data_IF_987227828031
#
_entry.id   IF_987227828031
#
_cell.length_a   1.000
_cell.length_b   1.000
_cell.length_c   1.000
_cell.angle_alpha   90.00
_cell.angle_beta   90.00
_cell.angle_gamma   90.00
#
_symmetry.space_group_name_H-M   'P 1'
#
loop_
_entity.id
_entity.type
_entity.pdbx_description
1 polymer ?
#
# COMPACT_ATOMS: atom_id res chain seq x y z
N UNK A 1 20.96 12.14 4.47
CA UNK A 1 19.98 12.47 5.22
C UNK A 1 19.38 14.10 4.85
N UNK A 2 18.33 14.68 3.88
CA UNK A 2 17.74 15.35 4.11
C UNK A 2 16.39 15.33 5.18
N UNK A 3 17.25 15.99 5.99
CA UNK A 3 16.06 16.35 7.05
C UNK A 3 15.25 17.97 6.78
N UNK A 4 14.21 17.55 6.64
CA UNK A 4 12.92 18.58 6.23
C UNK A 4 12.41 18.89 7.98
N UNK A 5 12.81 19.88 8.17
CA UNK A 5 12.19 20.55 9.82
C UNK A 5 10.69 21.19 9.38
N UNK A 6 10.18 21.04 10.54
CA UNK A 6 8.76 21.33 10.44
C UNK A 6 8.34 22.47 10.10
N UNK A 7 6.80 23.05 9.77
CA UNK A 7 6.45 24.05 9.39
C UNK A 7 6.45 25.12 10.20
N UNK A 8 7.49 26.17 10.03
CA UNK A 8 7.06 27.51 10.29
C UNK A 8 9.30 28.02 11.08
N UNK A 9 9.06 28.97 10.08
CA UNK A 9 10.51 29.77 9.60
C UNK A 9 10.80 30.19 8.35
N UNK A 10 10.47 31.55 8.28
CA UNK A 10 11.49 32.28 7.12
C UNK A 10 12.25 32.11 6.25
N UNK A 11 12.15 31.17 6.08
CA UNK A 11 13.66 30.84 5.44
C UNK A 11 13.98 30.06 4.27
N UNK A 12 13.75 30.46 2.78
CA UNK A 12 13.58 29.25 2.07
C UNK A 12 13.07 28.54 1.96
N UNK A 13 12.11 28.17 1.15
CA UNK A 13 10.94 26.90 1.18
C UNK A 13 11.68 26.58 -0.11
N UNK A 14 12.99 25.45 -0.31
CA UNK A 14 13.78 24.93 -0.72
C UNK A 14 12.98 23.74 -1.49
N UNK A 15 12.67 23.72 -2.69
CA UNK A 15 11.95 22.99 -3.19
C UNK A 15 12.70 21.75 -3.72
N UNK A 16 12.54 21.04 -2.53
CA UNK A 16 13.10 19.90 -2.60
C UNK A 16 12.38 18.87 -3.87
N UNK A 17 11.56 19.03 -4.30
CA UNK A 17 11.17 18.22 -5.43
C UNK A 17 12.22 18.15 -6.49
N UNK A 18 12.68 19.73 -6.93
CA UNK A 18 12.89 20.31 -8.17
C UNK A 18 14.77 19.63 -8.04
N UNK A 19 14.78 19.78 -6.86
CA UNK A 19 16.48 19.42 -6.45
C UNK A 19 16.53 17.62 -6.72
N UNK A 20 15.56 16.88 -5.95
CA UNK A 20 15.37 15.57 -6.22
C UNK A 20 15.09 14.90 -7.97
N UNK A 21 14.72 15.58 -8.65
CA UNK A 21 14.39 15.80 -10.09
C UNK A 21 15.58 15.75 -11.12
N UNK A 22 16.57 16.30 -10.42
CA UNK A 22 17.94 17.03 -11.31
C UNK A 22 18.48 15.76 -10.49
N UNK A 23 18.43 15.31 -9.45
CA UNK A 23 19.29 14.25 -9.11
C UNK A 23 19.30 13.17 -9.30
N UNK A 24 17.83 12.50 -9.41
CA UNK A 24 16.97 11.65 -10.89
C UNK A 24 17.92 11.83 -12.49
N UNK A 25 17.29 12.33 -12.38
CA UNK A 25 17.86 12.64 -14.11
C UNK A 25 19.38 12.48 -14.47
N UNK A 26 20.13 12.89 -13.66
CA UNK A 26 21.64 12.97 -13.37
C UNK A 26 21.91 11.56 -13.06
N UNK A 27 21.34 10.33 -13.07
CA UNK A 27 21.60 9.21 -12.07
C UNK A 27 22.22 8.94 -11.13
N UNK A 28 22.31 10.05 -10.43
CA UNK A 28 23.12 10.03 -8.91
C UNK A 28 22.27 9.68 -7.99
N UNK A 29 21.09 9.25 -8.42
CA UNK A 29 19.86 8.79 -7.23
C UNK A 29 19.41 8.08 -8.02
N UNK A 30 18.98 6.51 -7.30
CA UNK A 30 18.06 5.91 -7.54
C UNK A 30 17.22 5.77 -6.81
N UNK A 31 15.50 5.70 -7.14
CA UNK A 31 14.78 5.09 -6.15
C UNK A 31 13.44 4.79 -6.95
N UNK A 32 13.00 3.91 -5.82
CA UNK A 32 10.92 3.47 -6.31
C UNK A 32 10.50 4.49 -5.59
N UNK A 33 9.11 4.71 -6.57
CA UNK A 33 8.11 5.09 -5.98
C UNK A 33 6.79 4.14 -5.48
N UNK A 34 6.57 4.68 -4.69
CA UNK A 34 4.56 3.90 -4.46
C UNK A 34 3.68 4.93 -4.53
N UNK A 35 2.68 5.10 -5.49
CA UNK A 35 1.59 5.48 -5.96
C UNK A 35 0.39 5.07 -5.99
N UNK A 36 -0.64 5.35 -5.39
CA UNK A 36 -2.00 4.47 -6.55
C UNK A 36 -2.36 5.16 -8.21
N UNK A 37 -2.88 4.48 -8.74
CA UNK A 37 -3.53 4.44 -10.22
C UNK A 37 -4.27 6.15 -10.24
N UNK A 38 -4.79 6.55 -9.53
CA UNK A 38 -5.84 7.86 -9.49
C UNK A 38 -4.42 8.66 -9.18
N UNK A 39 -3.70 8.55 -8.00
CA UNK A 39 -2.75 9.87 -7.76
C UNK A 39 -1.76 9.77 -8.91
N UNK A 40 -1.85 9.00 -9.38
CA UNK A 40 -0.19 8.81 -10.77
C UNK A 40 -1.16 9.66 -12.01
N UNK A 41 -2.37 9.49 -12.33
CA UNK A 41 -2.94 10.27 -13.15
C UNK A 41 -3.31 11.89 -12.80
N UNK A 42 -3.81 11.96 -11.35
CA UNK A 42 -3.86 13.34 -11.28
C UNK A 42 -2.45 14.34 -11.47
N UNK A 43 -1.42 13.67 -11.03
CA UNK A 43 -0.03 14.19 -11.05
C UNK A 43 0.23 14.20 -12.75
N UNK A 44 0.13 13.56 -13.31
CA UNK A 44 -0.06 13.39 -14.89
C UNK A 44 -0.83 14.59 -15.67
N UNK A 45 -1.93 14.72 -15.08
CA UNK A 45 -3.07 15.45 -15.56
C UNK A 45 -2.54 16.87 -15.16
N UNK A 46 -2.23 17.33 -13.72
CA UNK A 46 -1.63 18.92 -12.98
C UNK A 46 0.21 19.15 -13.48
N UNK A 47 0.00 19.80 -14.76
CA UNK A 47 0.89 20.38 -14.95
C UNK A 47 2.72 19.78 -14.78
N UNK A 48 2.55 18.22 -14.14
CA UNK A 48 3.56 17.51 -13.83
C UNK A 48 4.28 16.68 -15.46
N UNK A 49 3.80 17.27 -16.70
CA UNK A 49 4.21 16.59 -18.43
C UNK A 49 5.43 16.40 -18.42
N UNK A 50 6.39 17.33 -17.60
CA UNK A 50 7.65 17.46 -18.20
C UNK A 50 8.64 16.34 -17.62
N UNK A 51 8.55 15.64 -16.73
CA UNK A 51 9.43 14.63 -15.85
C UNK A 51 9.61 13.41 -16.04
N UNK A 52 8.43 12.93 -16.66
CA UNK A 52 7.82 11.56 -16.59
C UNK A 52 8.64 10.51 -17.39
N UNK A 53 9.52 10.99 -18.57
CA UNK A 53 10.21 10.26 -19.75
C UNK A 53 11.13 9.36 -18.81
N UNK A 54 11.61 9.56 -17.88
CA UNK A 54 12.54 8.57 -16.78
C UNK A 54 12.44 7.60 -15.84
N UNK A 55 10.77 7.68 -15.96
CA UNK A 55 10.53 6.43 -14.80
C UNK A 55 9.85 5.50 -15.29
N UNK A 56 10.32 3.84 -15.42
CA UNK A 56 9.59 2.83 -15.88
C UNK A 56 8.67 2.44 -15.27
N UNK A 57 7.16 2.39 -15.36
CA UNK A 57 6.59 1.67 -14.73
C UNK A 57 6.14 0.29 -14.29
N UNK A 58 5.62 -0.14 -13.08
CA UNK A 58 5.39 -1.51 -12.93
C UNK A 58 3.97 -1.25 -12.09
N UNK A 59 3.05 -2.21 -13.20
CA UNK A 59 2.19 -2.01 -12.29
C UNK A 59 2.02 -3.43 -11.51
N UNK A 60 1.36 -3.76 -10.05
CA UNK A 60 1.21 -4.01 -9.31
C UNK A 60 -0.30 -4.68 -9.56
N UNK A 61 -0.39 -6.18 -9.73
CA UNK A 61 -1.99 -5.86 -9.30
C UNK A 61 -1.99 -6.85 -8.21
N UNK A 62 -3.32 -7.04 -7.90
CA UNK A 62 -4.23 -7.68 -6.63
C UNK A 62 -3.63 -9.09 -6.58
N UNK A 63 -3.09 -9.91 -5.69
CA UNK A 63 -2.72 -11.28 -5.52
C UNK A 63 -4.15 -11.87 -5.36
N UNK A 64 -4.01 -13.03 -6.05
CA UNK A 64 -4.63 -14.19 -5.72
C UNK A 64 -5.07 -14.45 -4.34
N UNK A 65 -6.05 -15.14 -4.05
CA UNK A 65 -6.53 -15.97 -3.01
C UNK A 65 -5.06 -16.95 -2.57
N UNK A 66 -4.88 -17.66 -3.56
CA UNK A 66 -3.70 -18.67 -3.40
C UNK A 66 -2.09 -17.84 -2.95
N UNK A 67 -1.46 -17.08 -3.70
CA UNK A 67 -0.84 -16.51 -3.51
C UNK A 67 -1.06 -15.72 -1.66
N UNK A 68 -2.26 -15.22 -1.65
CA UNK A 68 -2.71 -14.54 -0.55
C UNK A 68 -2.13 -15.36 0.64
N UNK A 69 -2.29 -16.46 0.30
CA UNK A 69 -2.26 -17.58 1.49
C UNK A 69 -0.63 -18.09 1.67
N UNK A 70 -0.14 -17.69 0.53
CA UNK A 70 1.33 -18.29 0.73
C UNK A 70 2.11 -17.30 1.39
N UNK A 71 2.04 -15.99 1.44
CA UNK A 71 2.27 -14.67 1.90
C UNK A 71 2.00 -14.84 3.17
N UNK A 72 0.58 -15.03 3.68
CA UNK A 72 0.71 -15.33 5.00
C UNK A 72 0.94 -16.58 5.89
N UNK A 73 1.38 -17.41 5.29
CA UNK A 73 2.25 -18.68 5.67
C UNK A 73 3.40 -18.34 5.51
N UNK A 74 4.18 -17.42 5.01
CA UNK A 74 5.71 -16.97 5.07
C UNK A 74 5.91 -16.10 6.16
N UNK A 75 4.45 -15.36 6.53
CA UNK A 75 4.60 -14.46 7.91
C UNK A 75 4.60 -15.10 8.79
N UNK A 76 3.73 -16.24 8.28
CA UNK A 76 3.08 -17.00 10.49
C UNK A 76 4.18 -16.47 11.23
N UNK A 77 5.77 -17.07 11.05
CA UNK A 77 6.51 -17.14 11.89
C UNK A 77 6.72 -16.02 12.51
N UNK A 78 6.47 -14.82 11.91
CA UNK A 78 6.81 -13.55 12.27
C UNK A 78 5.70 -12.84 13.09
N UNK A 79 3.96 -13.09 13.06
CA UNK A 79 3.18 -12.62 13.85
C UNK A 79 2.99 -13.83 14.76
N UNK A 80 3.61 -15.18 14.99
CA UNK A 80 3.25 -15.51 15.79
C UNK A 80 4.55 -15.40 17.16
N UNK A 81 5.58 -14.88 16.73
CA UNK A 81 6.59 -14.38 17.70
C UNK A 81 6.17 -13.01 18.20
N UNK A 82 5.36 -12.01 17.16
CA UNK A 82 4.81 -11.26 18.21
C UNK A 82 3.52 -11.53 19.02
N UNK A 83 2.57 -12.08 18.57
CA UNK A 83 1.56 -12.38 18.87
C UNK A 83 1.60 -13.79 20.23
N UNK A 84 2.62 -13.75 20.48
CA UNK A 84 2.49 -15.03 21.24
C UNK A 84 1.45 -16.29 21.15
N UNK A 85 0.37 -16.02 19.43
CA UNK A 85 -0.39 -17.13 19.64
C UNK A 85 0.14 -18.13 18.36
N UNK A 86 -0.26 -19.13 18.10
CA UNK A 86 -0.23 -20.25 17.30
C UNK A 86 -1.61 -20.12 16.35
N UNK A 87 -0.98 -20.15 14.90
CA UNK A 87 -2.02 -19.78 14.21
C UNK A 87 -2.22 -21.48 13.40
N UNK A 88 -3.32 -22.15 13.23
CA UNK A 88 -3.45 -23.04 12.78
C UNK A 88 -3.42 -22.80 10.88
N UNK A 89 -3.36 -23.76 10.18
CA UNK A 89 -3.06 -23.29 8.73
C UNK A 89 -4.16 -23.22 8.37
N UNK A 90 -5.38 -24.02 8.98
CA UNK A 90 -6.70 -24.01 8.49
C UNK A 90 -7.43 -22.66 9.02
N UNK A 91 -6.99 -21.85 9.92
CA UNK A 91 -7.24 -20.78 10.36
C UNK A 91 -6.73 -19.21 9.21
N UNK A 92 -6.06 -19.64 8.69
CA UNK A 92 -5.22 -18.81 7.91
C UNK A 92 -5.81 -18.80 6.49
N UNK A 93 -7.02 -20.12 5.94
CA UNK A 93 -7.19 -20.37 4.82
C UNK A 93 -8.83 -19.94 5.21
N UNK A 94 -9.18 -20.13 6.32
CA UNK A 94 -10.12 -19.38 6.65
C UNK A 94 -10.46 -17.90 6.27
N UNK A 95 -9.56 -16.99 6.99
CA UNK A 95 -9.38 -15.63 6.80
C UNK A 95 -9.01 -15.59 5.82
N UNK A 96 -8.53 -16.00 4.67
CA UNK A 96 -8.76 -15.27 3.50
C UNK A 96 -9.68 -15.36 2.91
N UNK A 97 -10.85 -16.95 3.03
CA UNK A 97 -11.73 -16.94 2.25
C UNK A 97 -12.75 -16.26 2.78
N UNK A 98 -12.60 -16.04 3.94
CA UNK A 98 -14.17 -15.11 4.62
C UNK A 98 -13.69 -13.72 4.46
N UNK A 99 -12.54 -13.06 4.32
CA UNK A 99 -12.22 -11.80 3.92
C UNK A 99 -12.69 -11.82 2.26
N UNK A 100 -12.27 -12.37 1.65
CA UNK A 100 -12.05 -12.90 -0.12
C UNK A 100 -13.81 -12.52 0.01
N UNK A 101 -14.61 -13.14 0.37
CA UNK A 101 -16.48 -13.27 0.42
C UNK A 101 -16.92 -12.02 1.12
N UNK A 102 -16.24 -11.65 2.33
CA UNK A 102 -17.27 -10.51 2.81
C UNK A 102 -16.84 -9.43 3.48
N UNK A 103 -15.52 -9.15 3.22
CA UNK A 103 -14.50 -7.74 3.14
C UNK A 103 -14.16 -7.45 1.98
N UNK A 104 -15.51 -7.54 0.98
CA UNK A 104 -15.40 -6.94 -0.53
C UNK A 104 -15.62 -5.22 -0.21
N UNK A 105 -15.11 -4.59 -0.29
CA UNK A 105 -14.79 -3.22 -0.29
C UNK A 105 -16.10 -2.82 -1.22
N UNK A 106 -17.01 -2.18 -1.03
CA UNK A 106 -18.54 -1.78 -1.28
C UNK A 106 -18.36 -1.74 -2.91
N UNK A 107 -18.89 -2.86 -3.64
CA UNK A 107 -18.58 -2.91 -4.78
C UNK A 107 -20.19 -2.89 -4.89
N UNK A 108 -21.02 -1.93 -4.87
CA UNK A 108 -22.04 -1.00 -4.96
C UNK A 108 -21.74 -0.76 -6.59
N UNK A 109 -22.03 -1.23 -7.08
CA UNK A 109 -22.39 -1.45 -8.80
C UNK A 109 -23.49 -0.14 -9.25
N UNK A 110 -23.75 0.99 -8.74
CA UNK A 110 -24.23 2.01 -9.15
C UNK A 110 -23.53 3.35 -8.49
N UNK A 111 -23.31 4.60 -9.61
CA UNK A 111 -23.27 5.89 -9.81
C UNK A 111 -22.02 6.63 -9.42
N UNK A 112 -21.75 6.59 -10.36
CA UNK A 112 -20.57 8.10 -10.92
C UNK A 112 -19.65 8.44 -9.41
N UNK A 113 -19.20 7.82 -8.66
CA UNK A 113 -18.41 8.45 -7.48
C UNK A 113 -16.93 7.69 -7.25
N UNK A 114 -16.80 6.58 -8.23
CA UNK A 114 -16.00 5.91 -7.97
C UNK A 114 -14.56 6.76 -8.13
N UNK A 115 -13.98 7.40 -7.53
CA UNK A 115 -12.60 7.96 -6.98
C UNK A 115 -11.76 8.35 -6.25
N UNK A 116 -12.57 8.09 -4.91
CA UNK A 116 -11.85 8.78 -3.66
C UNK A 116 -12.24 7.30 -2.91
N UNK A 117 -10.59 7.15 -2.29
CA UNK A 117 -10.01 6.08 -1.63
C UNK A 117 -10.91 4.44 -1.91
N UNK A 118 -10.21 3.99 -2.94
CA UNK A 118 -10.12 2.30 -2.42
C UNK A 118 -9.22 2.10 -1.33
N UNK A 119 -9.22 2.67 -0.11
CA UNK A 119 -8.78 2.08 1.05
C UNK A 119 -7.78 0.52 0.51
N UNK A 120 -6.25 0.38 0.77
CA UNK A 120 -5.38 -0.63 0.35
C UNK A 120 -5.74 -1.60 1.63
N UNK A 121 -7.06 -1.33 2.46
CA UNK A 121 -7.38 -2.21 3.17
C UNK A 121 -8.33 -3.13 3.16
N UNK A 122 -9.05 -3.02 1.97
CA UNK A 122 -9.83 -3.59 1.16
C UNK A 122 -9.53 -4.78 -0.38
N UNK A 123 -7.95 -4.71 -0.07
CA UNK A 123 -7.27 -5.61 -1.18
C UNK A 123 -6.87 -6.82 -0.51
N UNK A 124 -6.34 -7.45 -1.19
CA UNK A 124 -5.64 -8.71 -0.66
C UNK A 124 -4.22 -8.19 -0.74
N UNK A 125 -3.34 -8.38 -0.09
CA UNK A 125 -2.93 -9.34 0.88
C UNK A 125 -4.17 -8.61 2.36
N UNK A 126 -4.09 -7.34 2.46
CA UNK A 126 -4.14 -6.71 3.89
C UNK A 126 -5.40 -6.83 4.42
N UNK A 127 -6.86 -6.97 3.64
CA UNK A 127 -7.56 -7.54 4.24
C UNK A 127 -7.87 -8.76 5.07
N UNK A 128 -6.87 -9.52 4.12
CA UNK A 128 -6.62 -10.97 5.25
C UNK A 128 -5.45 -10.80 6.34
N UNK A 129 -4.82 -10.16 6.60
CA UNK A 129 -4.00 -9.47 7.77
C UNK A 129 -4.96 -8.85 8.84
N UNK A 130 -5.67 -8.41 8.10
CA UNK A 130 -6.91 -7.49 9.13
C UNK A 130 -7.46 -8.17 10.24
N UNK A 131 -8.49 -9.16 9.44
CA UNK A 131 -8.91 -10.52 10.12
C UNK A 131 -7.88 -11.41 11.22
N UNK A 132 -6.60 -11.74 10.61
CA UNK A 132 -5.90 -12.88 11.65
C UNK A 132 -5.15 -11.38 13.08
N UNK A 133 -5.38 -10.56 12.24
CA UNK A 133 -4.58 -9.48 13.32
C UNK A 133 -6.40 -9.43 14.64
N UNK A 134 -7.24 -8.83 13.90
CA UNK A 134 -8.43 -8.64 15.29
C UNK A 134 -8.62 -10.06 15.93
N UNK A 135 -8.73 -11.12 15.26
CA UNK A 135 -8.83 -12.39 16.09
C UNK A 135 -8.01 -12.60 16.67
N UNK A 136 -6.33 -12.48 17.01
CA UNK A 136 -5.65 -12.47 17.80
C UNK A 136 -5.50 -11.74 19.15
N UNK A 137 -6.23 -10.70 18.51
CA UNK A 137 -6.56 -8.81 19.39
C UNK A 137 -7.96 -9.62 20.17
N UNK A 138 -8.57 -10.45 19.75
CA UNK A 138 -9.81 -11.33 20.35
C UNK A 138 -10.04 -11.74 21.56
N UNK A 139 -8.54 -12.70 21.10
CA UNK A 139 -7.72 -14.03 21.87
C UNK A 139 -7.39 -13.87 22.92
N UNK A 140 -6.80 -12.42 22.82
CA UNK A 140 -6.16 -11.88 24.06
C UNK A 140 -6.84 -11.60 25.65
N UNK A 141 -8.65 -11.50 25.11
CA UNK A 141 -9.47 -11.18 26.00
C UNK A 141 -10.03 -12.21 27.11
#
# INVERSE_FOLDING_TARGET
MLLGTGRGGDGSNVDVSNMLKLALARGRLRGLSAITHDEYQRATSSRMRRSSAASRRCTVPEPTEGDTIAILQQQKASYERHDSAKFQEEALIAAVRLSGRYVQGSQRNNTSFQLLMIDPAHLFPYKAIDLVDEACASARL
#
